data_IF_449921903518
#
_entry.id   IF_449921903518
#
_cell.length_a   1.000
_cell.length_b   1.000
_cell.length_c   1.000
_cell.angle_alpha   90.00
_cell.angle_beta   90.00
_cell.angle_gamma   90.00
#
_symmetry.space_group_name_H-M   'P 1'
#
loop_
_entity.id
_entity.type
_entity.pdbx_description
1 polymer ?
#
# COMPACT_ATOMS: atom_id res chain seq x y z
N UNK A 1 18.64 -23.18 7.63
CA UNK A 1 19.28 -21.41 7.06
C UNK A 1 18.81 -20.83 8.24
N UNK A 2 20.14 -19.51 8.33
CA UNK A 2 20.14 -18.48 9.41
C UNK A 2 19.11 -17.42 8.39
N UNK A 3 18.16 -17.11 9.32
CA UNK A 3 17.25 -15.80 9.16
C UNK A 3 17.89 -14.72 9.30
N UNK A 4 18.45 -14.22 8.14
CA UNK A 4 18.91 -13.08 8.14
C UNK A 4 18.14 -11.92 8.81
N UNK A 5 18.48 -10.76 9.97
CA UNK A 5 17.25 -9.62 9.83
C UNK A 5 17.77 -8.50 9.35
N UNK A 6 17.08 -7.78 9.06
CA UNK A 6 17.49 -6.83 8.22
C UNK A 6 17.98 -5.28 9.28
N UNK A 7 18.88 -4.54 8.69
CA UNK A 7 19.02 -3.38 9.93
C UNK A 7 17.83 -2.57 10.50
N UNK A 8 17.65 -1.99 11.62
CA UNK A 8 17.06 -1.12 12.44
C UNK A 8 16.40 -0.17 11.01
N UNK A 9 15.40 0.04 10.75
CA UNK A 9 14.75 1.71 9.68
C UNK A 9 14.98 2.11 10.47
N UNK A 10 15.40 2.61 11.65
CA UNK A 10 15.32 4.35 12.42
C UNK A 10 16.98 4.70 12.10
N UNK A 11 17.73 3.57 12.65
CA UNK A 11 19.19 4.40 13.22
C UNK A 11 19.84 3.06 12.12
N UNK A 12 19.52 2.54 11.62
CA UNK A 12 20.85 1.62 10.83
C UNK A 12 21.57 0.55 11.68
N UNK A 13 21.22 0.42 12.97
CA UNK A 13 21.81 -0.33 14.00
C UNK A 13 21.38 -2.03 13.32
N UNK A 14 22.51 -2.47 13.44
CA UNK A 14 22.69 -4.14 13.12
C UNK A 14 22.19 -4.69 14.09
N UNK A 15 23.29 -4.55 15.51
CA UNK A 15 22.36 -5.14 16.77
C UNK A 15 20.78 -5.28 17.18
N UNK A 16 20.17 -6.18 16.69
CA UNK A 16 19.21 -6.43 16.99
C UNK A 16 18.67 -7.39 17.67
N UNK A 17 17.72 -8.12 18.54
CA UNK A 17 17.43 -8.94 19.38
C UNK A 17 15.90 -8.90 19.29
N UNK A 18 15.07 -10.54 18.86
CA UNK A 18 14.46 -10.99 19.32
C UNK A 18 13.83 -11.27 20.48
N UNK A 19 12.78 -10.78 20.98
CA UNK A 19 12.19 -10.72 22.42
C UNK A 19 10.79 -11.40 22.39
N UNK A 20 10.76 -11.99 23.81
CA UNK A 20 9.75 -12.77 24.20
C UNK A 20 8.85 -12.18 25.40
N UNK A 21 7.72 -12.01 25.19
CA UNK A 21 7.40 -11.44 26.81
C UNK A 21 6.11 -12.19 26.74
N UNK A 22 5.94 -12.69 27.98
CA UNK A 22 4.90 -13.24 28.21
C UNK A 22 3.87 -12.78 29.38
N UNK A 23 2.63 -12.31 28.91
CA UNK A 23 1.75 -11.79 30.23
C UNK A 23 0.30 -12.57 30.36
N UNK A 24 0.42 -13.68 31.25
CA UNK A 24 -0.40 -14.74 31.79
C UNK A 24 -0.25 -15.77 30.56
N UNK A 25 -1.55 -16.17 29.66
CA UNK A 25 -1.23 -17.32 28.70
C UNK A 25 -1.11 -16.62 27.36
N UNK A 26 -0.73 -15.79 27.21
CA UNK A 26 -0.34 -14.91 25.83
C UNK A 26 1.13 -14.64 25.48
N UNK A 27 2.13 -15.10 24.82
CA UNK A 27 3.63 -14.42 24.33
C UNK A 27 3.40 -13.76 23.28
N UNK A 28 3.89 -12.73 23.42
CA UNK A 28 4.17 -12.10 22.32
C UNK A 28 5.75 -11.51 21.74
N UNK A 29 6.09 -11.94 20.60
CA UNK A 29 7.69 -12.62 20.08
C UNK A 29 7.63 -11.03 19.39
N UNK A 30 8.89 -10.20 19.33
CA UNK A 30 9.07 -8.49 18.53
C UNK A 30 10.57 -8.76 18.88
N UNK A 31 10.69 -7.61 17.58
CA UNK A 31 12.63 -7.59 17.26
C UNK A 31 12.46 -6.08 17.65
N UNK A 32 13.61 -5.94 18.49
CA UNK A 32 14.31 -4.88 18.83
C UNK A 32 15.53 -4.22 18.68
N UNK A 33 15.23 -3.20 17.94
CA UNK A 33 17.31 -2.62 18.11
C UNK A 33 17.44 -2.42 19.57
N UNK A 34 18.88 -2.62 19.70
CA UNK A 34 19.52 -2.58 20.90
C UNK A 34 20.33 -0.95 20.88
N UNK A 35 20.47 -0.48 19.69
CA UNK A 35 21.15 0.60 19.90
C UNK A 35 20.06 1.98 19.95
N UNK A 36 18.92 1.97 19.52
CA UNK A 36 17.62 3.21 19.39
C UNK A 36 16.69 2.54 20.47
N UNK A 37 16.32 1.08 20.46
CA UNK A 37 15.10 0.71 21.77
C UNK A 37 13.72 0.71 20.66
N UNK A 38 14.26 1.35 19.35
CA UNK A 38 12.88 1.09 18.49
C UNK A 38 12.61 -0.66 18.72
N UNK A 39 11.22 -0.78 18.22
CA UNK A 39 10.25 -1.93 18.68
C UNK A 39 9.61 -2.54 17.31
N UNK A 40 9.75 -3.64 16.81
CA UNK A 40 9.02 -3.50 15.71
C UNK A 40 7.60 -4.28 16.24
N UNK A 41 6.82 -4.83 14.68
CA UNK A 41 5.92 -5.39 14.91
C UNK A 41 5.81 -6.65 15.94
N UNK A 42 4.24 -6.96 16.85
CA UNK A 42 4.52 -8.17 17.36
C UNK A 42 3.77 -9.53 16.68
N UNK A 43 4.40 -10.87 16.87
CA UNK A 43 3.63 -11.89 16.48
C UNK A 43 3.68 -12.93 17.62
N UNK A 44 2.11 -13.23 17.79
CA UNK A 44 1.47 -14.20 18.22
C UNK A 44 2.07 -15.65 18.48
N UNK A 45 2.96 -16.32 17.23
CA UNK A 45 3.47 -17.27 17.28
C UNK A 45 5.24 -18.08 17.18
N UNK A 46 5.68 -17.19 16.70
CA UNK A 46 7.23 -17.50 17.57
C UNK A 46 8.28 -16.24 16.63
N UNK A 47 9.58 -16.02 17.67
CA UNK A 47 10.47 -15.02 16.55
C UNK A 47 10.94 -15.04 15.48
N UNK A 48 10.52 -16.63 14.86
CA UNK A 48 11.06 -16.28 13.35
C UNK A 48 10.17 -15.54 12.88
N UNK A 49 8.59 -15.61 12.60
CA UNK A 49 7.80 -14.59 12.54
C UNK A 49 7.87 -13.11 12.68
N UNK A 50 8.50 -12.94 13.83
CA UNK A 50 8.68 -11.93 14.00
C UNK A 50 9.93 -11.31 13.76
N UNK A 51 10.45 -11.75 13.46
CA UNK A 51 11.61 -11.32 12.39
C UNK A 51 10.84 -11.23 10.69
N UNK A 52 10.56 -12.05 10.58
CA UNK A 52 9.75 -12.29 9.15
C UNK A 52 9.53 -10.65 9.18
N UNK A 53 8.09 -10.56 9.98
CA UNK A 53 6.95 -9.27 10.03
C UNK A 53 8.32 -8.13 10.16
N UNK A 54 9.46 -8.40 11.02
CA UNK A 54 10.53 -7.26 11.13
C UNK A 54 11.12 -6.45 9.81
N UNK A 55 11.11 -7.56 8.51
CA UNK A 55 11.76 -7.25 7.47
C UNK A 55 10.91 -6.80 6.65
N UNK A 56 9.43 -7.19 6.50
CA UNK A 56 8.79 -6.74 5.80
C UNK A 56 8.44 -5.37 6.21
N UNK A 57 8.53 -4.94 7.29
CA UNK A 57 8.28 -3.00 8.00
C UNK A 57 9.57 -2.38 7.38
N UNK A 58 10.84 -3.03 7.19
CA UNK A 58 11.67 -2.33 6.71
C UNK A 58 11.71 -2.04 5.56
N UNK A 59 11.64 -3.06 4.68
CA UNK A 59 10.70 -2.77 3.52
C UNK A 59 10.09 -1.97 2.80
N UNK A 60 8.98 -1.80 3.83
CA UNK A 60 8.21 -0.47 3.58
C UNK A 60 8.61 0.65 3.66
N UNK A 61 9.28 1.22 4.98
CA UNK A 61 10.13 2.06 5.28
C UNK A 61 11.32 2.16 4.26
N UNK A 62 12.00 2.21 4.04
CA UNK A 62 13.30 1.62 3.16
C UNK A 62 12.37 2.35 1.77
N UNK A 63 11.35 1.81 1.53
CA UNK A 63 10.32 1.95 0.17
C UNK A 63 10.02 3.98 0.40
N UNK A 64 9.85 3.95 1.84
CA UNK A 64 9.70 5.47 2.05
C UNK A 64 10.04 6.51 2.24
N UNK A 65 11.65 5.73 2.91
CA UNK A 65 12.58 6.66 2.96
C UNK A 65 13.59 6.59 2.10
N UNK A 66 14.06 6.00 1.00
CA UNK A 66 15.42 5.95 0.31
C UNK A 66 14.93 6.54 -1.22
N UNK A 67 13.98 6.98 -1.30
CA UNK A 67 13.77 8.25 -2.66
C UNK A 67 13.66 9.60 -2.21
N UNK A 68 13.86 10.58 -3.00
CA UNK A 68 13.39 11.87 -2.94
C UNK A 68 11.97 11.84 -3.67
N UNK A 69 10.78 12.17 -3.20
CA UNK A 69 9.66 12.22 -3.85
C UNK A 69 9.87 13.25 -5.07
N UNK A 70 9.77 12.56 -6.50
CA UNK A 70 9.88 13.24 -7.74
C UNK A 70 8.71 12.68 -8.28
N UNK A 71 8.38 13.48 -9.22
CA UNK A 71 7.52 13.53 -10.73
C UNK A 71 7.47 11.76 -11.17
N UNK A 72 9.11 11.56 -11.38
CA UNK A 72 9.02 10.46 -11.70
C UNK A 72 9.21 9.14 -10.79
N UNK A 73 9.23 9.04 -9.51
CA UNK A 73 9.39 8.07 -8.56
C UNK A 73 7.99 7.79 -8.39
N UNK A 74 7.05 9.02 -8.23
CA UNK A 74 5.65 8.70 -8.46
C UNK A 74 5.38 8.23 -9.33
N UNK A 75 5.43 8.55 -10.90
CA UNK A 75 5.14 7.93 -11.51
C UNK A 75 5.42 6.13 -12.03
N UNK A 76 6.68 6.03 -11.28
CA UNK A 76 7.43 4.36 -11.54
C UNK A 76 7.21 3.77 -10.26
N UNK A 77 6.23 4.35 -9.22
CA UNK A 77 5.44 3.60 -8.21
C UNK A 77 4.10 3.01 -9.17
N UNK A 78 3.18 4.31 -9.59
CA UNK A 78 2.05 4.17 -9.93
C UNK A 78 1.76 2.61 -11.11
N UNK A 79 2.68 2.85 -12.22
CA UNK A 79 3.14 2.04 -12.87
C UNK A 79 3.51 0.71 -12.51
N UNK A 80 4.27 0.55 -11.73
CA UNK A 80 4.35 -0.63 -10.65
C UNK A 80 3.16 -1.16 -10.63
N UNK A 81 2.38 -0.92 -9.45
CA UNK A 81 0.82 -1.45 -8.94
C UNK A 81 0.35 -1.43 -9.59
N UNK A 82 -0.42 -0.41 -11.08
CA UNK A 82 -1.00 -0.88 -11.63
C UNK A 82 -1.10 -1.86 -12.57
N UNK A 83 0.23 -1.89 -13.44
CA UNK A 83 0.69 -3.32 -14.51
C UNK A 83 1.01 -4.06 -13.87
N UNK A 84 1.68 -4.34 -12.94
CA UNK A 84 2.32 -5.42 -12.28
C UNK A 84 1.74 -6.21 -10.99
N UNK A 85 1.56 -5.66 -9.96
CA UNK A 85 1.36 -5.82 -8.66
C UNK A 85 -0.02 -6.25 -7.92
N UNK A 86 -1.37 -5.52 -8.71
CA UNK A 86 -2.25 -5.56 -8.63
C UNK A 86 -3.24 -6.67 -9.65
N UNK A 87 -2.69 -6.72 -10.67
CA UNK A 87 -3.08 -8.27 -11.69
C UNK A 87 -3.24 -9.27 -11.59
N UNK A 88 -1.81 -9.82 -10.48
CA UNK A 88 -1.78 -11.10 -10.16
C UNK A 88 -2.57 -11.40 -8.72
N UNK A 89 -3.12 -10.37 -7.94
CA UNK A 89 -3.96 -10.32 -6.36
C UNK A 89 -5.30 -10.22 -6.84
N UNK A 90 -5.45 -9.26 -7.66
CA UNK A 90 -7.40 -8.60 -7.76
C UNK A 90 -7.56 -8.24 -8.90
N UNK A 91 -7.69 -9.28 -10.04
CA UNK A 91 -7.69 -8.91 -11.04
C UNK A 91 -7.69 -8.12 -12.39
N UNK A 92 -8.74 -7.72 -13.34
CA UNK A 92 -7.95 -6.48 -14.40
C UNK A 92 -9.16 -5.47 -13.33
N UNK A 93 -8.46 -4.21 -13.50
CA UNK A 93 -9.07 -2.96 -13.19
C UNK A 93 -10.53 -2.57 -13.37
N UNK A 94 -10.88 -3.33 -14.77
CA UNK A 94 -12.21 -3.04 -15.61
C UNK A 94 -13.03 -3.98 -14.48
N UNK A 95 -12.43 -5.40 -14.02
CA UNK A 95 -13.53 -5.75 -14.11
C UNK A 95 -14.21 -5.86 -11.85
N UNK A 96 -13.22 -5.27 -11.38
CA UNK A 96 -13.33 -5.14 -10.32
C UNK A 96 -13.73 -3.52 -9.80
N UNK A 97 -13.77 -2.32 -10.65
CA UNK A 97 -14.04 -1.01 -10.86
C UNK A 97 -15.65 -1.04 -11.19
N UNK A 98 -16.28 -2.13 -12.13
CA UNK A 98 -17.56 -2.93 -12.82
C UNK A 98 -18.13 -3.47 -11.92
N UNK A 99 -17.85 -4.25 -10.95
CA UNK A 99 -18.59 -5.05 -9.55
C UNK A 99 -18.47 -3.27 -8.48
N UNK A 100 -17.91 -2.86 -8.51
CA UNK A 100 -17.74 -1.44 -7.26
C UNK A 100 -18.65 -0.65 -7.73
N UNK A 101 -19.04 -0.38 -9.16
CA UNK A 101 -20.15 0.47 -9.69
C UNK A 101 -21.68 -0.09 -9.78
N UNK A 102 -21.31 -1.22 -9.56
CA UNK A 102 -23.10 -1.74 -9.78
C UNK A 102 -23.25 -1.65 -8.33
N UNK A 103 -22.32 -1.66 -7.11
CA UNK A 103 -22.85 -1.75 -5.75
C UNK A 103 -22.87 -0.53 -5.34
N UNK A 104 -22.61 0.75 -6.08
CA UNK A 104 -22.25 1.64 -5.57
C UNK A 104 -23.55 2.51 -6.51
N UNK A 105 -23.87 2.41 -7.01
CA UNK A 105 -25.21 2.31 -7.88
C UNK A 105 -26.31 2.21 -7.42
N UNK A 106 -26.35 0.89 -6.96
CA UNK A 106 -27.77 0.58 -5.61
C UNK A 106 -27.57 1.52 -4.24
N UNK A 107 -26.04 1.40 -3.59
CA UNK A 107 -26.29 2.03 -2.44
C UNK A 107 -26.84 3.15 -2.53
N UNK A 108 -26.33 4.14 -3.28
CA UNK A 108 -26.27 5.75 -3.61
C UNK A 108 -27.61 6.23 -3.78
N UNK A 109 -28.69 5.65 -4.58
CA UNK A 109 -29.58 5.79 -5.37
C UNK A 109 -29.29 6.97 -6.25
N UNK A 110 -28.25 6.83 -6.49
CA UNK A 110 -27.69 8.33 -7.58
C UNK A 110 -28.81 8.86 -8.64
N UNK A 111 -30.06 8.11 -8.71
CA UNK A 111 -30.63 8.53 -9.58
C UNK A 111 -29.47 8.12 -11.66
N UNK A 112 -28.82 8.08 -11.73
CA UNK A 112 -27.98 7.89 -12.56
C UNK A 112 -27.21 6.24 -11.84
N UNK A 113 -26.59 5.49 -13.58
CA UNK A 113 -25.59 4.39 -13.13
C UNK A 113 -24.46 5.46 -12.81
N UNK A 114 -23.94 4.32 -11.73
CA UNK A 114 -22.06 4.99 -12.07
C UNK A 114 -21.85 3.97 -12.88
N UNK A 115 -20.76 4.46 -13.07
CA UNK A 115 -19.83 3.61 -14.23
C UNK A 115 -18.44 3.36 -13.66
N UNK A 116 -17.65 2.29 -13.87
CA UNK A 116 -16.24 1.94 -13.90
C UNK A 116 -15.41 3.23 -13.78
N UNK A 117 -15.72 4.15 -14.85
CA UNK A 117 -15.13 5.55 -14.64
C UNK A 117 -15.33 6.26 -13.88
N UNK A 118 -16.21 6.63 -13.31
CA UNK A 118 -17.01 6.69 -12.09
C UNK A 118 -15.97 6.68 -10.59
N UNK A 119 -15.69 5.54 -10.84
CA UNK A 119 -15.43 4.60 -9.78
C UNK A 119 -13.97 5.40 -9.52
N UNK A 120 -12.86 4.90 -10.59
CA UNK A 120 -11.59 5.39 -10.55
C UNK A 120 -11.54 7.03 -10.45
N UNK A 121 -12.61 8.03 -10.81
CA UNK A 121 -13.05 9.43 -10.46
C UNK A 121 -13.02 9.48 -8.62
N UNK A 122 -13.72 9.03 -8.09
CA UNK A 122 -14.21 9.27 -7.19
C UNK A 122 -13.09 8.53 -6.24
N UNK A 123 -12.44 7.75 -6.66
CA UNK A 123 -11.43 7.28 -5.86
C UNK A 123 -10.16 8.09 -6.27
N UNK A 124 -9.82 8.72 -7.17
CA UNK A 124 -8.83 9.77 -7.08
C UNK A 124 -9.06 11.02 -6.33
N UNK A 125 -10.44 11.23 -6.04
CA UNK A 125 -11.02 12.42 -5.04
C UNK A 125 -10.97 12.18 -3.58
N UNK A 126 -11.28 10.50 -3.46
CA UNK A 126 -11.09 10.25 -2.19
C UNK A 126 -9.22 10.34 -1.97
N UNK A 127 -8.62 10.15 -2.40
CA UNK A 127 -6.91 10.47 -2.23
C UNK A 127 -6.51 11.96 -2.34
N UNK A 128 -7.15 12.48 -3.05
CA UNK A 128 -7.30 14.03 -2.40
C UNK A 128 -7.39 14.33 -1.31
N UNK A 129 -9.14 14.04 -1.18
CA UNK A 129 -9.35 14.38 0.36
C UNK A 129 -8.28 13.88 1.23
N UNK A 130 -7.40 12.84 1.49
CA UNK A 130 -6.23 12.19 2.37
C UNK A 130 -4.84 13.20 2.27
N UNK A 131 -5.18 13.70 1.01
CA UNK A 131 -3.75 14.55 0.73
C UNK A 131 -3.54 15.65 1.47
N UNK A 132 -5.03 16.41 1.12
CA UNK A 132 -5.45 17.43 1.87
C UNK A 132 -4.85 17.73 3.37
N UNK A 133 -5.06 16.65 3.67
CA UNK A 133 -4.74 16.08 5.42
C UNK A 133 -3.30 15.87 5.30
N UNK A 134 -2.53 15.22 5.18
CA UNK A 134 -1.45 14.66 4.69
C UNK A 134 -0.60 14.98 3.32
N UNK A 135 -0.06 15.79 2.98
CA UNK A 135 0.51 16.08 1.58
C UNK A 135 1.76 15.75 1.72
N UNK A 136 2.63 14.90 2.94
CA UNK A 136 3.59 14.00 3.06
C UNK A 136 3.33 12.71 2.70
N UNK A 137 2.37 12.23 3.02
CA UNK A 137 1.84 10.74 2.68
C UNK A 137 2.23 10.90 0.94
N UNK A 138 3.33 10.10 0.33
CA UNK A 138 4.09 9.55 -0.95
C UNK A 138 2.57 8.73 -1.36
N UNK A 139 2.05 7.85 -0.98
CA UNK A 139 0.76 7.00 -1.23
C UNK A 139 0.31 7.95 -2.01
N UNK A 140 -0.63 8.79 -1.35
CA UNK A 140 -1.66 9.31 -2.05
C UNK A 140 -1.71 10.24 -3.33
N UNK A 141 -0.56 10.17 -3.68
CA UNK A 141 0.05 10.84 -4.92
C UNK A 141 0.43 9.60 -6.03
N UNK A 142 0.74 8.57 -5.50
CA UNK A 142 0.70 6.97 -6.31
C UNK A 142 -0.60 6.48 -6.83
N UNK A 143 -1.31 6.60 -5.66
CA UNK A 143 -2.68 6.04 -6.23
C UNK A 143 -3.81 7.23 -7.16
N UNK A 144 -3.49 8.62 -6.59
CA UNK A 144 -4.28 9.37 -7.85
C UNK A 144 -3.44 9.05 -9.15
N UNK A 145 -2.14 9.02 -9.28
CA UNK A 145 -1.83 9.02 -10.68
C UNK A 145 -2.50 7.23 -10.92
N UNK A 146 -2.45 6.00 -10.48
CA UNK A 146 -3.25 4.89 -10.34
C UNK A 146 -4.20 4.93 -10.72
N UNK A 147 -5.35 5.71 -10.50
CA UNK A 147 -6.13 5.86 -10.49
C UNK A 147 -6.35 6.60 -11.79
N UNK A 148 -5.72 7.35 -12.14
CA UNK A 148 -5.86 8.38 -13.42
C UNK A 148 -5.62 6.84 -14.68
N UNK A 149 -4.47 6.74 -14.49
CA UNK A 149 -3.90 5.78 -15.46
C UNK A 149 -5.32 4.82 -16.00
N UNK A 150 -5.95 4.13 -14.69
CA UNK A 150 -6.65 3.10 -14.89
C UNK A 150 -7.84 4.14 -15.73
N UNK A 151 -8.27 4.87 -15.18
CA UNK A 151 -9.89 5.64 -15.70
C UNK A 151 -9.91 5.65 -17.18
N UNK A 152 -8.11 6.36 -17.58
CA UNK A 152 -7.61 6.34 -18.67
C UNK A 152 -8.34 5.38 -19.81
N UNK A 153 -7.46 4.35 -19.58
CA UNK A 153 -7.11 2.77 -20.05
C UNK A 153 -9.12 2.55 -20.52
N UNK A 154 -9.86 2.31 -18.84
CA UNK A 154 -11.23 2.06 -19.09
C UNK A 154 -11.71 3.14 -20.32
N UNK A 155 -11.87 4.39 -19.81
CA UNK A 155 -12.54 5.17 -21.07
C UNK A 155 -12.35 4.99 -22.49
N UNK A 156 -11.10 4.92 -22.93
CA UNK A 156 -10.33 4.32 -24.12
C UNK A 156 -10.84 3.13 -24.44
N UNK A 157 -11.44 1.84 -23.82
CA UNK A 157 -12.11 0.69 -23.98
C UNK A 157 -13.30 1.36 -24.52
N UNK A 158 -13.88 1.82 -23.62
CA UNK A 158 -15.85 1.94 -23.65
C UNK A 158 -15.97 3.31 -24.36
N UNK A 159 -15.38 4.35 -24.30
CA UNK A 159 -15.67 5.24 -25.45
C UNK A 159 -14.63 5.20 -26.95
N UNK A 160 -13.56 4.74 -27.16
CA UNK A 160 -12.81 4.89 -28.07
C UNK A 160 -11.40 5.85 -27.71
N UNK A 161 -10.55 5.50 -28.68
CA UNK A 161 -9.59 6.30 -28.62
C UNK A 161 -9.73 7.70 -29.96
N UNK A 162 -10.77 8.70 -29.67
CA UNK A 162 -10.80 10.21 -30.08
C UNK A 162 -9.14 10.64 -30.09
N UNK A 163 -8.75 10.37 -31.46
CA UNK A 163 -7.52 11.09 -32.07
C UNK A 163 -7.20 12.53 -32.73
#
# INVERSE_FOLDING_TARGET
MEFKVKPCPICGGKTLQAIAVTKGEETRYFVRCMKCGHEGPFSLRSDLEAKGVWNGCVDVMEYQNAKPTTRKTILDAAEKCVCHDRQDTHGRPEDSFGAIADLWTAYLDAGREITPVDVAQMMILLKVGRAKENPKHQDNWVDIAGYAACAGEIAAEVYGNDS
#
